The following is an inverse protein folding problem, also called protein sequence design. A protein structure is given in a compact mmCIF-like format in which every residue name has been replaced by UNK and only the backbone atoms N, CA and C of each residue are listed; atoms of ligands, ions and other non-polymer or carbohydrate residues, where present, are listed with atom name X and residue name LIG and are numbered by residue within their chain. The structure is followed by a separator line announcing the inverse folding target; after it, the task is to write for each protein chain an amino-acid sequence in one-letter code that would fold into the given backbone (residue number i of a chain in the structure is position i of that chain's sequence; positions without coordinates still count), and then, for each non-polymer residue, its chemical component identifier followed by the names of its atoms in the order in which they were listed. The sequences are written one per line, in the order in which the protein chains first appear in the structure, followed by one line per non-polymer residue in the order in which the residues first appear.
data_IF_431776504166
#
_entry.id   IF_431776504166
#
_cell.length_a   1.000
_cell.length_b   1.000
_cell.length_c   1.000
_cell.angle_alpha   90.00
_cell.angle_beta   90.00
_cell.angle_gamma   90.00
#
_symmetry.space_group_name_H-M   'P 1'
#
loop_
_entity.id
_entity.type
_entity.pdbx_description
1 polymer ?
#
# COMPACT_ATOMS: atom_id res chain seq x y z
N UNK A 1 -8.59 -4.65 -12.39
CA UNK A 1 -8.22 -5.80 -10.95
C UNK A 1 -6.81 -6.31 -11.62
N UNK A 2 -7.08 -7.00 -12.86
CA UNK A 2 -5.42 -7.50 -12.95
C UNK A 2 -4.66 -6.51 -13.08
N UNK A 3 -4.55 -5.12 -13.16
CA UNK A 3 -3.48 -4.26 -13.45
C UNK A 3 -3.17 -4.22 -11.88
N UNK A 4 -4.05 -3.84 -10.76
CA UNK A 4 -3.84 -4.04 -9.00
C UNK A 4 -2.56 -5.33 -8.70
N UNK A 5 -2.97 -6.48 -9.53
CA UNK A 5 -2.35 -7.85 -9.16
C UNK A 5 -0.95 -7.60 -9.51
N UNK A 6 -0.91 -7.39 -10.84
CA UNK A 6 0.56 -7.20 -11.56
C UNK A 6 1.39 -5.93 -10.70
N UNK A 7 1.22 -4.65 -10.09
CA UNK A 7 1.77 -3.95 -9.30
C UNK A 7 1.79 -4.27 -7.72
N UNK A 8 1.12 -5.38 -7.38
CA UNK A 8 1.11 -5.93 -5.46
C UNK A 8 2.58 -7.03 -6.23
N UNK A 9 2.17 -7.91 -7.10
CA UNK A 9 3.03 -9.04 -7.20
C UNK A 9 4.42 -7.99 -6.94
N UNK A 10 4.77 -6.93 -7.80
CA UNK A 10 5.87 -6.42 -8.35
C UNK A 10 5.85 -5.89 -7.35
N UNK A 11 5.63 -5.38 -6.39
CA UNK A 11 5.71 -4.74 -4.92
C UNK A 11 6.37 -5.50 -4.04
N UNK A 12 5.64 -6.73 -4.23
CA UNK A 12 6.05 -8.06 -2.79
C UNK A 12 7.52 -8.56 -3.40
N UNK A 13 7.84 -8.83 -4.73
CA UNK A 13 8.54 -9.19 -5.46
C UNK A 13 10.10 -8.72 -4.48
N UNK A 14 10.03 -7.04 -5.14
CA UNK A 14 10.69 -5.80 -4.67
C UNK A 14 10.94 -6.43 -3.00
N UNK A 15 10.14 -6.62 -2.14
CA UNK A 15 10.21 -6.95 -0.61
C UNK A 15 11.14 -8.06 -0.33
N UNK A 16 10.95 -9.02 -1.31
CA UNK A 16 11.31 -10.44 -0.84
C UNK A 16 12.56 -10.89 -1.58
N UNK A 17 13.14 -10.07 -2.23
CA UNK A 17 14.60 -10.27 -2.85
C UNK A 17 14.22 -9.99 -4.76
N UNK A 18 15.22 -9.35 -5.06
CA UNK A 18 16.86 -9.39 -4.78
C UNK A 18 17.57 -8.22 -4.90
N UNK A 19 18.72 -7.77 -4.57
CA UNK A 19 18.93 -6.71 -4.99
C UNK A 19 19.52 -6.08 -5.91
N UNK A 20 18.78 -6.61 -7.03
CA UNK A 20 19.92 -5.83 -8.44
C UNK A 20 18.65 -5.80 -9.58
N UNK A 21 18.29 -4.49 -9.15
CA UNK A 21 18.42 -3.54 -10.83
C UNK A 21 17.65 -1.92 -10.41
N UNK A 22 18.04 -1.35 -11.43
CA UNK A 22 18.42 0.50 -10.83
C UNK A 22 16.79 1.08 -10.70
N UNK A 23 17.11 1.61 -9.74
CA UNK A 23 16.47 3.19 -9.40
C UNK A 23 16.39 3.87 -11.12
N UNK A 24 15.45 3.49 -12.21
CA UNK A 24 14.82 4.28 -13.08
C UNK A 24 13.98 5.70 -12.34
N UNK A 25 15.12 6.73 -11.95
CA UNK A 25 14.75 8.11 -11.64
C UNK A 25 13.58 8.55 -12.74
N UNK A 26 12.61 7.91 -12.86
CA UNK A 26 11.54 8.04 -14.17
C UNK A 26 10.52 9.61 -13.74
N UNK A 27 12.08 10.45 -14.05
CA UNK A 27 11.34 11.93 -14.31
C UNK A 27 9.99 12.40 -14.91
N UNK A 28 9.56 11.29 -15.90
CA UNK A 28 8.53 11.77 -16.39
C UNK A 28 7.75 10.18 -16.41
N UNK A 29 5.80 10.37 -16.13
CA UNK A 29 5.31 8.95 -16.52
C UNK A 29 5.24 8.47 -17.73
N UNK A 30 5.63 7.25 -17.68
CA UNK A 30 5.94 6.41 -18.71
C UNK A 30 4.21 6.11 -19.41
N UNK A 31 4.54 6.52 -20.31
CA UNK A 31 2.84 6.33 -21.66
C UNK A 31 2.68 5.01 -21.58
N UNK A 32 3.41 3.72 -21.42
CA UNK A 32 2.73 2.54 -20.80
C UNK A 32 2.27 2.49 -19.63
N UNK A 33 2.05 0.80 -18.93
CA UNK A 33 1.99 0.80 -17.73
C UNK A 33 3.13 -0.21 -17.82
N UNK A 34 3.74 -0.04 -16.50
CA UNK A 34 4.86 -0.74 -16.48
C UNK A 34 4.93 -0.99 -14.58
N UNK A 35 4.39 -2.53 -14.28
CA UNK A 35 3.91 -2.52 -13.04
C UNK A 35 5.30 -2.16 -11.91
N UNK A 36 6.59 -2.18 -12.67
CA UNK A 36 7.48 -2.18 -11.77
C UNK A 36 7.57 -1.03 -11.02
N UNK A 37 8.02 -0.03 -11.91
CA UNK A 37 7.18 1.92 -12.14
C UNK A 37 6.56 2.26 -11.26
N UNK A 38 5.08 1.52 -11.03
CA UNK A 38 3.58 1.61 -10.46
C UNK A 38 4.09 1.41 -8.85
N UNK A 39 4.62 0.01 -8.81
CA UNK A 39 4.95 -0.60 -7.72
C UNK A 39 5.86 0.21 -6.89
N UNK A 40 6.83 0.67 -7.48
CA UNK A 40 8.04 1.63 -6.87
C UNK A 40 7.64 3.12 -6.53
N UNK A 41 6.40 3.68 -7.25
CA UNK A 41 5.80 4.53 -6.87
C UNK A 41 4.95 4.28 -5.24
N UNK A 42 3.94 3.24 -5.34
CA UNK A 42 3.55 2.79 -4.42
C UNK A 42 4.52 2.28 -3.35
N UNK A 43 5.49 1.93 -2.91
CA UNK A 43 6.17 2.02 -2.04
C UNK A 43 7.10 3.34 -1.72
N UNK A 44 7.01 4.49 -2.47
CA UNK A 44 7.67 5.40 -2.21
C UNK A 44 6.33 6.52 -1.57
N UNK A 45 4.68 6.15 -1.67
CA UNK A 45 4.00 6.85 -0.83
C UNK A 45 3.75 5.71 0.31
N UNK A 46 3.73 4.32 0.77
CA UNK A 46 4.34 4.04 1.49
C UNK A 46 5.01 4.80 2.43
N UNK A 47 6.40 5.13 2.04
CA UNK A 47 7.47 5.77 2.63
C UNK A 47 7.07 7.16 2.79
N UNK A 48 6.07 7.82 2.81
CA UNK A 48 5.15 8.98 2.86
C UNK A 48 4.58 8.77 4.57
N UNK A 49 4.13 8.03 4.56
CA UNK A 49 3.68 7.41 5.78
C UNK A 49 3.92 7.41 6.90
N UNK A 50 3.96 8.78 7.75
CA UNK A 50 5.14 8.95 8.96
C UNK A 50 4.24 8.04 10.28
N UNK A 51 3.47 7.41 10.10
CA UNK A 51 2.77 6.56 11.51
C UNK A 51 3.60 6.02 12.05
N UNK A 52 3.58 6.21 13.48
CA UNK A 52 3.92 5.31 14.52
C UNK A 52 2.81 3.99 14.73
N UNK A 53 3.20 2.89 13.94
CA UNK A 53 2.49 1.73 14.26
C UNK A 53 2.49 1.28 16.18
N UNK A 54 3.85 1.71 16.82
CA UNK A 54 3.36 1.20 17.83
C UNK A 54 2.83 2.21 18.85
N UNK A 55 2.92 3.25 18.65
CA UNK A 55 1.70 4.61 19.06
C UNK A 55 0.38 4.61 19.00
N UNK A 56 0.12 3.90 17.99
CA UNK A 56 -1.16 3.90 17.79
C UNK A 56 -1.93 2.60 18.45
N UNK A 57 -2.91 3.50 18.92
CA UNK A 57 -3.51 2.13 19.71
C UNK A 57 -5.24 1.98 18.80
N UNK A 58 -4.94 0.44 18.33
CA UNK A 58 -5.78 0.12 17.27
C UNK A 58 -5.60 -1.41 17.74
N UNK A 59 -7.16 -1.50 17.43
CA UNK A 59 -7.27 -3.13 18.03
C UNK A 59 -7.04 -4.41 17.05
N UNK A 60 -7.40 -3.73 15.94
CA UNK A 60 -7.13 -4.45 14.55
C UNK A 60 -5.64 -4.77 14.03
N UNK A 61 -5.04 -3.59 14.40
CA UNK A 61 -3.66 -3.31 13.64
C UNK A 61 -2.84 -4.32 15.18
N UNK A 62 -3.41 -4.42 16.33
CA UNK A 62 -2.50 -5.45 17.16
C UNK A 62 -2.55 -6.59 16.48
N UNK A 63 -4.04 -6.96 16.48
CA UNK A 63 -4.62 -8.30 15.83
C UNK A 63 -3.54 -9.15 14.50
N UNK A 64 -3.33 -7.98 13.54
CA UNK A 64 -2.70 -8.08 11.94
C UNK A 64 -1.35 -8.09 12.60
N UNK A 65 -0.69 -7.60 13.68
CA UNK A 65 0.91 -7.79 14.23
C UNK A 65 0.95 -9.15 15.29
N UNK A 66 -0.13 -9.70 15.35
CA UNK A 66 -0.13 -11.11 15.89
C UNK A 66 -0.36 -12.44 14.17
N UNK A 67 -0.24 -11.66 13.36
CA UNK A 67 -0.68 -12.29 12.22
C UNK A 67 -2.05 -13.05 11.80
N UNK A 68 -2.80 -12.11 12.55
CA UNK A 68 -4.57 -11.84 11.86
C UNK A 68 -4.31 -11.35 10.80
N UNK A 69 -3.99 -11.76 9.44
CA UNK A 69 -4.17 -10.89 7.89
C UNK A 69 -6.08 -10.87 7.58
N UNK A 70 -6.59 -11.28 8.51
CA UNK A 70 -8.16 -11.23 7.89
C UNK A 70 -8.54 -10.00 8.70
N UNK A 71 -7.73 -9.27 9.40
CA UNK A 71 -8.10 -7.72 10.07
C UNK A 71 -7.13 -6.69 9.36
N UNK A 72 -6.40 -6.98 8.66
CA UNK A 72 -5.45 -6.19 7.49
C UNK A 72 -6.41 -4.95 7.02
N UNK A 73 -7.37 -4.97 6.57
CA UNK A 73 -8.45 -4.54 6.25
C UNK A 73 -8.55 -3.22 6.97
N UNK A 74 -9.77 -3.86 8.07
CA UNK A 74 -10.20 -3.30 8.79
C UNK A 74 -8.97 -1.77 10.06
N UNK A 75 -7.90 -2.63 9.95
CA UNK A 75 -6.55 -2.26 10.45
C UNK A 75 -5.80 -0.47 9.41
N UNK A 76 -5.94 -0.78 7.81
CA UNK A 76 -5.80 -0.23 7.06
C UNK A 76 -6.85 1.23 7.17
N UNK A 77 -7.93 0.70 6.71
CA UNK A 77 -9.44 1.57 7.13
C UNK A 77 -8.98 2.80 8.48
N UNK A 78 -9.33 2.07 9.81
CA UNK A 78 -9.36 2.80 10.62
C UNK A 78 -7.60 3.43 10.98
N UNK A 79 -6.55 2.95 10.47
CA UNK A 79 -5.45 3.79 10.30
C UNK A 79 -5.71 5.30 9.64
N UNK A 80 -6.06 4.71 8.13
CA UNK A 80 -6.21 5.98 7.37
C UNK A 80 -7.08 7.22 7.64
N UNK A 81 -7.97 6.74 8.31
CA UNK A 81 -9.36 7.48 8.58
C UNK A 81 -8.35 8.73 9.93
N UNK A 82 -7.59 8.14 10.92
CA UNK A 82 -7.04 8.99 12.17
C UNK A 82 -5.88 8.86 11.54
N UNK A 83 -5.12 9.40 9.78
CA UNK A 83 -4.52 9.94 9.39
C UNK A 83 -4.59 10.96 8.83
N UNK A 84 -5.54 10.94 7.68
CA UNK A 84 -6.65 12.14 7.49
C UNK A 84 -7.19 12.75 8.16
N UNK A 85 -7.83 12.48 9.47
CA UNK A 85 -8.35 13.20 10.03
C UNK A 85 -6.95 14.33 10.88
N UNK A 86 -5.83 13.83 10.84
CA UNK A 86 -4.81 14.08 11.61
C UNK A 86 -3.70 15.58 10.47
N UNK A 87 -4.30 15.25 9.14
CA UNK A 87 -3.71 16.13 7.98
C UNK A 87 -4.63 16.51 7.29
N UNK A 88 -5.10 17.66 7.08
CA UNK A 88 -6.16 18.23 6.30
C UNK A 88 -6.26 18.16 5.08
N UNK A 89 -4.94 17.91 4.32
CA UNK A 89 -4.63 18.42 3.14
C UNK A 89 -4.22 16.37 2.73
N UNK A 90 -4.48 15.79 3.30
CA UNK A 90 -4.41 14.37 3.04
C UNK A 90 -5.85 13.84 3.15
N UNK A 91 -6.34 13.48 1.60
CA UNK A 91 -7.39 12.84 1.74
C UNK A 91 -7.87 11.20 1.72
N UNK A 92 -8.73 10.91 1.95
CA UNK A 92 -8.88 9.16 2.86
C UNK A 92 -8.11 8.30 1.53
N UNK A 93 -8.16 8.41 0.41
CA UNK A 93 -8.03 7.31 -0.70
C UNK A 93 -6.45 6.89 -0.63
N UNK A 94 -5.68 8.54 -0.69
CA UNK A 94 -4.41 8.48 -0.82
C UNK A 94 -4.15 7.90 0.75
N UNK A 95 -4.15 8.49 1.67
CA UNK A 95 -4.05 7.89 2.95
C UNK A 95 -3.85 6.23 3.41
N UNK A 96 -5.19 5.44 2.83
CA UNK A 96 -5.72 4.58 2.45
C UNK A 96 -3.81 3.93 1.49
N UNK A 97 -4.04 4.29 0.66
CA UNK A 97 -2.64 3.77 -0.29
C UNK A 97 -1.34 3.71 0.64
N UNK A 98 -0.89 4.84 1.12
CA UNK A 98 0.17 5.19 1.72
C UNK A 98 0.28 3.88 2.82
N UNK A 99 -0.82 4.01 3.48
CA UNK A 99 -1.02 3.27 5.18
C UNK A 99 -1.01 1.71 4.60
N UNK A 100 -1.76 1.09 3.52
CA UNK A 100 -1.87 -0.16 3.45
C UNK A 100 -0.43 -1.16 2.97
N UNK A 101 0.27 0.07 2.24
CA UNK A 101 1.58 -0.22 1.72
C UNK A 101 2.64 -0.28 3.08
N UNK A 102 2.91 0.65 3.93
CA UNK A 102 3.14 0.76 4.81
C UNK A 102 3.32 -0.27 5.90
N UNK A 103 2.12 -0.34 6.28
CA UNK A 103 1.78 -1.41 7.18
C UNK A 103 2.05 -3.05 7.05
N UNK A 104 1.88 -3.46 5.23
CA UNK A 104 1.99 -4.60 4.57
C UNK A 104 4.15 -4.59 5.14
N UNK A 105 4.32 -3.58 4.79
CA UNK A 105 5.87 -3.75 5.04
C UNK A 105 6.29 -4.02 6.14
N UNK A 106 5.80 -3.47 7.71
CA UNK A 106 6.00 -3.36 8.75
C UNK A 106 5.74 -5.35 9.28
N UNK A 107 4.42 -5.32 8.65
CA UNK A 107 3.83 -6.81 9.21
C UNK A 107 4.81 -7.65 8.45
N UNK A 108 5.35 -7.46 6.93
CA UNK A 108 6.48 -8.41 6.40
C UNK A 108 7.58 -8.47 7.51
N UNK A 109 8.20 -7.45 7.53
CA UNK A 109 9.57 -7.60 8.58
C UNK A 109 9.18 -7.82 9.76
N UNK A 110 7.86 -7.78 10.35
CA UNK A 110 8.06 -8.79 11.56
C UNK A 110 7.51 -10.17 11.70
N UNK A 111 6.42 -10.66 11.07
CA UNK A 111 5.84 -11.92 10.94
C UNK A 111 5.83 -11.87 9.51
N UNK A 112 6.70 -12.21 8.59
CA UNK A 112 7.10 -12.24 7.02
C UNK A 112 5.94 -13.56 6.91
N UNK A 113 5.90 -14.62 7.53
CA UNK A 113 5.20 -15.98 6.61
C UNK A 113 3.99 -15.92 6.63
N UNK A 114 3.37 -14.78 7.11
CA UNK A 114 1.96 -15.02 7.12
C UNK A 114 1.53 -13.67 5.78
N UNK A 115 2.61 -12.65 5.56
CA UNK A 115 2.48 -11.28 4.22
C UNK A 115 2.21 -12.23 3.09
N UNK A 116 0.99 -11.85 1.93
CA UNK A 116 0.73 -12.81 0.97
C UNK A 116 0.02 -11.62 0.04
N UNK A 117 0.36 -11.34 -1.04
CA UNK A 117 -0.17 -10.36 -2.05
C UNK A 117 -1.56 -10.21 -2.44
N UNK A 118 -2.00 -11.07 -2.07
CA UNK A 118 -3.85 -11.38 -2.09
C UNK A 118 -4.35 -10.63 -0.79
N UNK A 119 -3.57 -10.24 0.19
CA UNK A 119 -4.20 -9.10 1.69
C UNK A 119 -4.23 -7.76 0.88
N UNK A 120 -2.99 -7.52 -0.10
CA UNK A 120 -3.25 -5.94 -0.41
C UNK A 120 -3.60 -5.73 -1.70
N UNK A 121 -4.36 -6.93 -2.78
CA UNK A 121 -4.97 -6.95 -3.51
C UNK A 121 -6.74 -6.81 -3.21
N UNK A 122 -6.73 -7.65 -2.10
CA UNK A 122 -7.81 -8.04 -1.68
C UNK A 122 -8.65 -6.57 -1.27
N UNK A 123 -7.59 -5.67 -0.58
CA UNK A 123 -7.88 -4.74 0.03
C UNK A 123 -7.96 -3.34 -0.74
N UNK A 124 -7.26 -3.24 -1.74
CA UNK A 124 -7.40 -1.97 -2.86
C UNK A 124 -8.70 -2.34 -3.67
N UNK A 125 -9.01 -3.28 -4.09
CA UNK A 125 -10.15 -3.78 -4.93
C UNK A 125 -11.27 -3.78 -4.27
N UNK A 126 -11.41 -4.14 -3.07
CA UNK A 126 -12.79 -4.22 -1.94
C UNK A 126 -12.91 -2.78 -1.96
N UNK A 127 -12.50 -1.50 -1.79
CA UNK A 127 -12.52 -0.66 -1.44
C UNK A 127 -12.89 0.52 -2.47
N UNK A 128 -14.05 0.65 -3.41
CA UNK A 128 -14.92 1.54 -4.24
C UNK A 128 -13.94 2.43 -4.16
N UNK A 129 -13.85 3.43 -3.47
CA UNK A 129 -13.64 5.26 -3.20
C UNK A 129 -12.42 4.77 -3.66
N UNK A 130 -11.52 4.22 -3.04
CA UNK A 130 -9.69 3.84 -3.30
C UNK A 130 -9.91 3.85 -5.22
N UNK A 131 -10.61 2.69 -5.57
CA UNK A 131 -10.39 2.38 -7.14
C UNK A 131 -11.01 3.33 -7.83
N UNK A 132 -12.21 4.17 -8.02
CA UNK A 132 -12.57 5.44 -8.24
C UNK A 132 -11.45 6.84 -8.39
N UNK A 133 -10.82 6.49 -7.06
CA UNK A 133 -9.43 7.61 -7.00
C UNK A 133 -8.57 7.48 -8.09
N UNK A 134 -8.01 5.96 -8.10
CA UNK A 134 -7.31 5.72 -8.99
C UNK A 134 -7.35 6.09 -9.98
N UNK A 135 -8.86 5.60 -10.84
CA UNK A 135 -9.25 5.55 -11.96
C UNK A 135 -9.92 7.61 -12.22
N UNK A 136 -9.85 7.96 -11.08
CA UNK A 136 -9.90 9.68 -11.28
C UNK A 136 -8.51 10.28 -11.96
N UNK A 137 -7.46 9.71 -11.40
CA UNK A 137 -5.74 9.82 -11.21
C UNK A 137 -5.41 9.43 -13.04
N UNK A 138 -6.08 8.52 -13.68
CA UNK A 138 -5.69 8.15 -14.90
C UNK A 138 -5.08 7.00 -14.77
N UNK A 139 -5.74 6.32 -13.78
CA UNK A 139 -5.49 4.54 -13.47
C UNK A 139 -4.31 4.57 -12.80
N UNK A 140 -3.31 3.23 -12.80
CA UNK A 140 -2.12 3.36 -12.14
C UNK A 140 -0.65 3.79 -12.60
N UNK A 141 -1.04 3.91 -13.93
CA UNK A 141 0.07 4.85 -14.97
C UNK A 141 0.56 6.14 -14.48
N UNK A 142 -0.80 6.99 -13.99
CA UNK A 142 -1.08 8.34 -13.63
C UNK A 142 -0.95 8.79 -12.45
N UNK A 143 -1.24 7.57 -11.54
CA UNK A 143 -1.33 8.03 -10.04
C UNK A 143 0.87 7.98 -9.46
#
# INVERSE_FOLDING_TARGET
EEQTECVVEALFSDLLGDDEKPMRLARDPPTQFDPVVVASRLRRMGDQCNMDFERVSSEALVEVLKGKMEKFGAAVDSLSRCWSDQNPELVYERAFLCVSVKLLIHVAKKVPTVVRPSHLIEVINGNSQVRNYIEACGGWVRM
#
